data_IF_720516657345
#
_entry.id   IF_720516657345
#
_cell.length_a   1.000
_cell.length_b   1.000
_cell.length_c   1.000
_cell.angle_alpha   90.00
_cell.angle_beta   90.00
_cell.angle_gamma   90.00
#
_symmetry.space_group_name_H-M   'P 1'
#
loop_
_entity.id
_entity.type
_entity.pdbx_description
1 polymer ?
#
# COMPACT_ATOMS: atom_id res chain seq x y z
N UNK A 1 2.50 -20.90 7.52
CA UNK A 1 3.05 -19.97 6.42
C UNK A 1 3.26 -18.50 6.58
N UNK A 2 4.15 -17.72 6.89
CA UNK A 2 3.79 -16.46 6.85
C UNK A 2 3.02 -15.81 5.61
N UNK A 3 2.28 -14.62 5.43
CA UNK A 3 2.36 -14.39 4.93
C UNK A 3 2.88 -13.02 4.00
N UNK A 4 2.61 -12.93 2.58
CA UNK A 4 3.24 -12.11 1.49
C UNK A 4 3.02 -11.13 2.02
N UNK A 5 3.94 -9.99 2.66
CA UNK A 5 3.71 -8.58 3.30
C UNK A 5 5.07 -7.77 1.93
N UNK A 6 4.84 -8.41 1.21
CA UNK A 6 5.56 -7.52 0.15
C UNK A 6 7.01 -6.83 0.53
N UNK A 7 7.18 -7.38 2.01
CA UNK A 7 8.60 -6.77 2.98
C UNK A 7 8.00 -5.66 3.57
N UNK A 8 6.58 -5.11 3.61
CA UNK A 8 6.50 -4.29 4.31
C UNK A 8 5.93 -4.43 5.83
N UNK A 9 6.12 -3.72 6.92
CA UNK A 9 6.44 -4.19 8.40
C UNK A 9 5.38 -3.16 8.89
N UNK A 10 4.95 -3.35 10.30
CA UNK A 10 4.50 -2.15 11.18
C UNK A 10 5.40 -0.94 11.57
N UNK A 11 6.73 -1.27 11.11
CA UNK A 11 7.65 -0.19 11.14
C UNK A 11 7.82 0.99 9.98
N UNK A 12 6.97 0.46 9.21
CA UNK A 12 6.53 1.46 8.00
C UNK A 12 5.22 2.55 7.63
N UNK A 13 4.61 1.98 9.34
CA UNK A 13 3.32 3.08 9.49
C UNK A 13 3.94 4.42 9.89
N UNK A 14 3.53 5.54 8.85
CA UNK A 14 3.79 6.66 9.24
C UNK A 14 4.43 7.14 7.99
N UNK A 15 5.16 6.11 7.27
CA UNK A 15 6.23 6.55 6.51
C UNK A 15 5.32 6.97 5.33
N UNK A 16 6.08 7.46 4.52
CA UNK A 16 5.25 7.88 2.75
C UNK A 16 6.12 6.51 1.71
N UNK A 17 5.43 6.01 0.87
CA UNK A 17 6.13 5.09 0.71
C UNK A 17 5.55 5.25 -0.96
N UNK A 18 5.93 4.61 -1.74
CA UNK A 18 5.57 4.86 -3.77
C UNK A 18 5.38 3.41 -4.10
N UNK A 19 4.28 2.61 -4.12
CA UNK A 19 3.91 1.80 -4.29
C UNK A 19 3.01 1.61 -5.74
N UNK A 20 3.50 0.43 -6.62
CA UNK A 20 3.51 0.19 -7.73
C UNK A 20 2.51 -1.39 -7.66
N UNK A 21 1.11 -1.19 -8.05
CA UNK A 21 -0.08 -1.89 -7.87
C UNK A 21 0.43 -2.84 -9.43
N UNK A 22 -0.10 -3.89 -9.52
CA UNK A 22 -0.64 -4.99 -10.40
C UNK A 22 -0.88 -4.63 -11.71
N UNK A 23 -2.10 -3.25 -11.35
CA UNK A 23 -2.47 -3.00 -12.51
C UNK A 23 -1.83 -1.96 -13.60
N UNK A 24 -0.62 -1.80 -12.67
CA UNK A 24 0.37 -0.52 -13.68
C UNK A 24 0.29 1.04 -12.95
N UNK A 25 -0.79 0.91 -12.07
CA UNK A 25 -0.78 1.99 -10.90
C UNK A 25 0.08 2.22 -10.08
N UNK A 26 0.74 3.69 -10.11
CA UNK A 26 1.62 4.43 -9.30
C UNK A 26 1.29 5.01 -8.58
N UNK A 27 1.18 4.69 -7.07
CA UNK A 27 1.16 6.28 -6.50
C UNK A 27 1.69 6.52 -5.01
N UNK A 28 1.91 7.59 -4.69
CA UNK A 28 2.52 7.88 -3.59
C UNK A 28 1.88 8.24 -2.39
N UNK A 29 1.88 7.53 -1.23
CA UNK A 29 1.21 7.23 0.13
C UNK A 29 2.16 7.90 1.59
N UNK A 30 1.01 7.49 2.21
CA UNK A 30 1.16 7.78 3.37
C UNK A 30 1.05 6.13 4.27
N UNK A 31 1.62 5.55 4.61
CA UNK A 31 1.19 4.07 4.86
C UNK A 31 0.61 4.27 6.74
N UNK A 32 -0.80 4.17 6.66
CA UNK A 32 -2.00 4.21 7.92
C UNK A 32 -1.60 2.98 9.00
N UNK A 33 -2.21 1.78 8.26
CA UNK A 33 -2.24 0.96 8.57
C UNK A 33 -1.90 -0.50 7.62
N UNK A 34 -1.05 -1.42 8.91
CA UNK A 34 -0.82 -2.68 8.05
C UNK A 34 -1.99 -4.17 8.84
N UNK A 35 -2.49 -4.51 7.96
CA UNK A 35 -3.19 -5.43 8.12
C UNK A 35 -2.95 -6.88 7.75
N UNK A 36 -2.42 -7.65 8.43
CA UNK A 36 -1.43 -9.07 8.28
C UNK A 36 -2.45 -10.05 8.88
N UNK A 37 -3.33 -11.33 8.85
CA UNK A 37 -3.84 -12.29 8.72
C UNK A 37 -2.84 -13.84 8.71
N UNK A 38 -3.42 -14.38 9.84
CA UNK A 38 -2.61 -15.51 10.36
C UNK A 38 -2.94 -16.46 8.92
N UNK A 39 -4.26 -16.03 8.04
CA UNK A 39 -4.28 -16.53 6.43
C UNK A 39 -4.40 -15.72 5.23
N UNK A 40 -3.78 -16.54 4.13
CA UNK A 40 -3.31 -15.07 3.12
C UNK A 40 -5.23 -15.21 2.40
N UNK A 41 -5.79 -13.97 3.61
CA UNK A 41 -7.28 -13.84 3.25
C UNK A 41 -7.29 -12.68 2.56
N UNK A 42 -8.37 -12.14 1.67
CA UNK A 42 -8.20 -10.77 1.25
C UNK A 42 -8.62 -9.80 2.12
N UNK A 43 -8.83 -9.80 3.24
CA UNK A 43 -8.14 -8.80 4.31
C UNK A 43 -7.04 -8.34 4.81
N UNK A 44 -5.90 -9.10 4.34
CA UNK A 44 -4.69 -8.59 4.46
C UNK A 44 -4.14 -7.71 3.13
N UNK A 45 -3.51 -6.59 3.98
CA UNK A 45 -3.18 -5.40 2.62
C UNK A 45 -2.74 -4.23 4.11
N UNK A 46 -3.15 -3.53 2.66
CA UNK A 46 -2.50 -1.88 3.64
C UNK A 46 -3.71 -0.88 3.95
N UNK A 47 -3.84 0.04 4.68
CA UNK A 47 -4.37 1.06 4.97
C UNK A 47 -4.01 2.56 4.80
N UNK A 48 -3.74 3.27 3.68
CA UNK A 48 -3.40 4.26 3.65
C UNK A 48 -3.75 5.57 3.10
N UNK A 49 -2.99 6.90 3.66
CA UNK A 49 -3.84 8.02 2.62
C UNK A 49 -2.82 8.34 1.06
N UNK A 50 -3.81 8.86 0.30
CA UNK A 50 -3.03 9.19 -0.62
C UNK A 50 -2.33 10.32 -0.75
N UNK A 51 -1.25 10.55 -1.36
CA UNK A 51 -0.49 11.84 -1.55
C UNK A 51 -0.33 12.27 -2.61
N UNK A 52 -0.14 11.48 -3.75
CA UNK A 52 -0.19 11.81 -5.01
C UNK A 52 -0.47 10.42 -5.89
N UNK A 53 -0.86 10.37 -7.03
CA UNK A 53 -1.00 9.75 -8.29
C UNK A 53 0.41 10.36 -9.25
N UNK A 54 1.32 9.39 -9.24
CA UNK A 54 1.90 9.22 -10.43
C UNK A 54 2.11 9.20 -11.60
N UNK A 55 1.04 7.86 -11.29
CA UNK A 55 0.50 6.87 -12.76
C UNK A 55 -0.47 6.07 -12.47
N UNK A 56 -1.36 7.19 -12.63
CA UNK A 56 -2.76 6.48 -12.72
C UNK A 56 -3.68 6.48 -13.42
N UNK A 57 -4.88 5.57 -13.99
CA UNK A 57 -5.75 5.63 -14.75
C UNK A 57 -7.40 5.39 -14.02
N UNK A 58 -6.95 5.59 -12.39
CA UNK A 58 -8.42 5.18 -11.76
C UNK A 58 -8.38 6.72 -11.20
N UNK A 59 -9.59 7.25 -10.76
CA UNK A 59 -9.42 8.28 -10.31
C UNK A 59 -9.62 8.44 -8.62
N UNK A 60 -8.74 8.86 -8.15
CA UNK A 60 -8.31 8.84 -6.81
C UNK A 60 -7.90 10.29 -6.55
N UNK A 61 -8.58 9.86 -4.91
CA UNK A 61 -8.83 11.56 -4.24
C UNK A 61 -7.31 11.66 -3.51
N UNK A 62 -6.72 12.65 -3.22
CA UNK A 62 -5.29 13.10 -2.66
C UNK A 62 -6.34 13.28 -0.90
N UNK A 63 -5.58 12.85 -0.40
CA UNK A 63 -6.29 12.75 1.57
C UNK A 63 -6.77 12.08 1.53
N UNK A 64 -7.21 11.08 0.39
CA UNK A 64 -8.70 10.07 1.36
C UNK A 64 -7.65 9.25 1.82
N UNK A 65 -8.31 8.16 2.55
CA UNK A 65 -7.89 6.99 2.61
C UNK A 65 -8.03 5.45 1.54
N UNK A 66 -7.29 4.59 1.38
CA UNK A 66 -7.90 3.39 1.04
C UNK A 66 -7.26 2.10 1.37
N UNK A 67 -7.89 1.17 1.08
CA UNK A 67 -7.19 -0.11 1.21
C UNK A 67 -6.67 -1.02 0.06
N UNK A 68 -5.66 -1.72 -0.47
CA UNK A 68 -5.03 -2.21 -0.82
C UNK A 68 -4.71 -3.70 -0.56
N UNK A 69 -4.69 -4.95 -0.86
CA UNK A 69 -4.43 -5.95 -0.64
C UNK A 69 -3.05 -6.35 -1.04
N UNK A 70 -2.48 -7.00 -0.34
CA UNK A 70 -0.80 -7.62 -0.23
C UNK A 70 -0.68 -7.65 -1.73
N UNK A 71 -1.45 -8.50 -2.10
CA UNK A 71 -1.62 -9.34 -3.98
C UNK A 71 -1.80 -8.31 -4.65
N UNK A 72 -1.81 -7.20 -4.34
CA UNK A 72 -2.34 -6.09 -5.62
C UNK A 72 -1.09 -5.51 -5.77
N UNK A 73 -0.02 -4.92 -4.32
CA UNK A 73 1.16 -4.65 -5.06
C UNK A 73 2.33 -5.46 -5.14
N UNK A 74 2.39 -4.73 -6.74
CA UNK A 74 3.79 -5.03 -7.36
C UNK A 74 5.24 -4.80 -6.59
N UNK A 75 5.48 -3.61 -6.26
CA UNK A 75 6.51 -3.04 -5.51
C UNK A 75 6.53 -1.92 -4.71
N UNK A 76 7.14 -1.83 -3.78
CA UNK A 76 6.83 -0.07 -3.36
C UNK A 76 8.89 -0.11 -2.67
N UNK A 77 8.61 1.44 -2.35
CA UNK A 77 9.98 2.15 -2.15
C UNK A 77 9.38 2.76 -1.02
N UNK A 78 10.18 2.59 0.00
CA UNK A 78 9.96 3.61 1.04
C UNK A 78 10.75 5.12 1.10
N UNK A 79 10.18 6.23 1.06
CA UNK A 79 10.29 7.30 0.52
C UNK A 79 10.87 7.70 1.71
N UNK A 80 10.45 7.64 3.38
CA UNK A 80 10.95 8.43 4.15
C UNK A 80 9.80 8.72 5.04
N UNK A 81 9.68 9.72 6.31
CA UNK A 81 8.46 10.33 6.80
C UNK A 81 7.95 11.31 6.11
#
# INVERSE_FOLDING_TARGET
MPVDTRGLNHGHVGKRIRVELADGELLEIRLHELTVCAKPEPCCGITYVLISTIRSDGKRDKGAAYWTGFGEIERFQVLGD
#
